data_IF_421568533796
#
_entry.id   IF_421568533796
#
_cell.length_a   1.000
_cell.length_b   1.000
_cell.length_c   1.000
_cell.angle_alpha   90.00
_cell.angle_beta   90.00
_cell.angle_gamma   90.00
#
_symmetry.space_group_name_H-M   'P 1'
#
loop_
_entity.id
_entity.type
_entity.pdbx_description
1 polymer ?
#
# COMPACT_ATOMS: atom_id res chain seq x y z
N UNK A 1 -9.56 6.41 4.44
CA UNK A 1 -11.06 6.09 3.48
C UNK A 1 -10.15 4.52 2.49
N UNK A 2 -11.28 3.93 2.07
CA UNK A 2 -10.43 2.72 1.15
C UNK A 2 -9.99 3.54 -0.11
N UNK A 3 -9.30 2.92 -0.83
CA UNK A 3 -8.26 3.48 -2.26
C UNK A 3 -8.23 2.23 -2.85
N UNK A 4 -8.80 2.15 -3.70
CA UNK A 4 -8.66 1.01 -4.76
C UNK A 4 -7.31 0.46 -5.04
N UNK A 5 -6.94 -0.74 -5.72
CA UNK A 5 -5.71 -0.54 -5.91
C UNK A 5 -5.52 0.46 -7.65
N UNK A 6 -6.39 0.27 -8.12
CA UNK A 6 -6.48 0.94 -9.67
C UNK A 6 -6.49 1.93 -9.59
N UNK A 7 -6.38 3.10 -8.55
CA UNK A 7 -6.49 4.30 -8.18
C UNK A 7 -4.99 4.31 -7.50
N UNK A 8 -4.22 3.65 -7.03
CA UNK A 8 -3.11 3.88 -6.31
C UNK A 8 -2.01 4.91 -7.13
N UNK A 9 -1.80 4.42 -8.11
CA UNK A 9 -0.91 5.60 -9.31
C UNK A 9 -1.79 6.55 -9.69
N UNK A 10 -2.58 6.85 -9.81
CA UNK A 10 -3.57 8.38 -9.89
C UNK A 10 -3.34 8.91 -8.50
N UNK A 11 -3.75 8.05 -7.71
CA UNK A 11 -3.47 8.99 -6.41
C UNK A 11 -1.99 9.48 -5.54
N UNK A 12 -1.31 8.74 -6.44
CA UNK A 12 0.58 8.66 -6.20
C UNK A 12 0.70 10.20 -7.36
N UNK A 13 -0.16 10.16 -8.46
CA UNK A 13 0.17 11.35 -9.26
C UNK A 13 -0.46 12.68 -8.89
N UNK A 14 -1.17 12.49 -7.60
CA UNK A 14 -2.10 14.18 -7.26
C UNK A 14 -1.03 14.95 -7.29
N UNK A 15 -1.53 16.20 -7.92
CA UNK A 15 -1.08 17.26 -7.81
C UNK A 15 -1.01 17.84 -6.03
N UNK A 16 -1.83 17.50 -6.02
CA UNK A 16 -2.31 18.14 -4.20
C UNK A 16 -1.38 17.53 -3.24
N UNK A 17 -0.26 16.80 -3.24
CA UNK A 17 0.71 16.05 -2.12
C UNK A 17 1.77 16.65 -2.09
N UNK A 18 2.15 16.54 -1.22
CA UNK A 18 3.27 17.43 -0.72
C UNK A 18 4.47 15.98 0.13
N UNK A 19 5.31 15.16 -1.12
CA UNK A 19 6.33 14.78 -0.68
C UNK A 19 5.94 13.03 -1.06
N UNK A 20 6.77 12.43 -0.86
CA UNK A 20 6.20 11.01 -1.39
C UNK A 20 5.59 10.15 -0.30
N UNK A 21 4.74 8.54 -1.00
CA UNK A 21 3.10 8.30 -0.82
C UNK A 21 4.35 7.15 -0.03
N UNK A 22 4.28 7.26 1.40
CA UNK A 22 4.50 6.09 2.50
C UNK A 22 3.72 4.84 1.94
N UNK A 23 4.65 3.71 1.88
CA UNK A 23 4.04 2.05 1.60
C UNK A 23 3.68 1.46 3.51
N UNK A 24 2.98 0.62 3.23
CA UNK A 24 3.17 -0.16 5.16
C UNK A 24 2.21 -1.66 4.77
N UNK A 25 3.02 -2.86 4.77
CA UNK A 25 2.39 -3.80 4.29
C UNK A 25 2.53 -4.35 5.93
N UNK A 26 1.20 -4.73 5.85
CA UNK A 26 0.33 -5.39 7.27
C UNK A 26 0.64 -6.54 7.45
N UNK A 27 1.14 -7.24 7.97
CA UNK A 27 1.74 -8.65 7.83
C UNK A 27 0.60 -9.21 8.71
N UNK A 28 0.05 -10.68 7.60
CA UNK A 28 -1.18 -11.30 7.78
C UNK A 28 -0.94 -13.10 7.89
N UNK A 29 -1.16 -13.51 9.03
CA UNK A 29 -0.35 -14.36 8.91
C UNK A 29 -1.04 -15.81 7.75
N UNK A 30 -2.32 -15.69 7.30
CA UNK A 30 -3.21 -16.38 6.58
C UNK A 30 -2.90 -15.74 5.05
N UNK A 31 -3.04 -14.61 4.80
CA UNK A 31 -2.88 -14.14 3.73
C UNK A 31 -2.13 -13.21 3.36
N UNK A 32 -1.14 -13.16 3.88
CA UNK A 32 0.43 -12.41 3.41
C UNK A 32 0.40 -11.30 3.90
N UNK A 33 0.69 -10.16 3.09
CA UNK A 33 0.97 -9.07 3.68
C UNK A 33 -0.50 -7.67 2.94
N UNK A 34 -0.80 -6.86 3.69
CA UNK A 34 -2.44 -6.05 3.24
C UNK A 34 -1.37 -5.01 3.08
N UNK A 35 -2.02 -4.06 1.95
CA UNK A 35 -1.40 -3.03 1.40
C UNK A 35 -1.99 -1.65 1.91
N UNK A 36 -1.08 -0.91 2.73
CA UNK A 36 -1.34 0.46 2.94
C UNK A 36 -0.85 1.84 2.28
N UNK A 37 -1.16 2.79 2.18
CA UNK A 37 -0.43 3.62 2.16
C UNK A 37 -0.99 4.88 2.45
N UNK A 38 -0.23 5.85 2.91
CA UNK A 38 0.12 6.92 3.83
C UNK A 38 0.80 8.39 2.94
N UNK A 39 -0.16 9.23 3.01
CA UNK A 39 0.74 11.06 2.17
C UNK A 39 1.22 11.44 3.51
N UNK A 40 1.25 10.94 4.64
CA UNK A 40 2.27 11.71 5.60
C UNK A 40 0.83 12.84 6.76
N UNK A 41 -0.44 12.55 6.52
CA UNK A 41 -1.53 13.16 6.87
C UNK A 41 -2.93 11.57 7.29
N UNK A 42 -2.83 11.10 6.05
CA UNK A 42 -4.25 10.41 5.76
C UNK A 42 -3.41 9.04 5.74
N UNK A 43 -3.61 7.62 6.54
CA UNK A 43 -3.83 6.49 6.12
C UNK A 43 -4.80 5.86 5.47
N UNK A 44 -4.65 5.32 4.42
CA UNK A 44 -5.78 4.83 2.77
C UNK A 44 -5.21 3.36 3.21
N UNK A 45 -6.31 2.47 3.50
CA UNK A 45 -6.70 0.60 3.07
C UNK A 45 -6.28 0.76 1.64
N UNK A 46 -5.62 0.32 1.00
CA UNK A 46 -6.10 -0.50 -0.42
C UNK A 46 -6.88 -2.00 -0.72
N UNK A 47 -7.24 -1.88 -1.69
CA UNK A 47 -8.52 -2.53 -1.33
C UNK A 47 -8.90 -3.02 -3.14
N UNK A 48 -8.95 -4.09 -3.33
CA UNK A 48 -9.12 -4.82 -4.70
C UNK A 48 -10.85 -4.26 -5.11
N UNK A 49 -11.49 -5.09 -6.35
CA UNK A 49 -12.84 -4.45 -7.06
C UNK A 49 -13.72 -4.71 -6.19
N UNK A 50 -13.78 -5.96 -5.17
CA UNK A 50 -14.48 -6.43 -4.16
C UNK A 50 -14.59 -5.60 -2.55
N UNK A 51 -13.96 -4.82 -2.50
CA UNK A 51 -13.54 -3.57 -1.49
C UNK A 51 -13.03 -4.56 -0.67
N UNK A 52 -12.37 -5.73 -0.56
CA UNK A 52 -11.88 -6.42 0.19
C UNK A 52 -10.50 -5.65 0.86
N UNK A 53 -9.10 -5.83 1.37
CA UNK A 53 -8.15 -5.40 1.35
C UNK A 53 -7.16 -5.98 0.94
N UNK A 54 -6.11 -5.32 -0.34
CA UNK A 54 -5.50 -6.23 -1.43
C UNK A 54 -4.21 -6.49 -0.49
N UNK A 55 -4.17 -8.00 -0.92
CA UNK A 55 -3.28 -8.79 -0.36
C UNK A 55 -2.25 -8.68 -1.31
N UNK A 56 -0.80 -9.09 -1.22
CA UNK A 56 0.47 -9.58 -1.63
C UNK A 56 0.80 -11.25 -0.58
N UNK A 57 1.05 -12.19 -1.43
CA UNK A 57 1.50 -12.76 -0.80
C UNK A 57 2.31 -13.14 -0.39
N UNK A 58 3.96 -12.29 -0.78
CA UNK A 58 5.03 -12.21 -0.18
C UNK A 58 5.70 -10.71 -0.31
N UNK A 59 6.40 -10.20 0.25
CA UNK A 59 7.23 -8.85 -0.39
C UNK A 59 7.76 -8.83 -1.14
N UNK A 60 8.56 -9.38 -2.18
CA UNK A 60 8.89 -9.51 -3.65
C UNK A 60 7.91 -9.33 -4.00
N UNK A 61 6.46 -10.09 -4.13
CA UNK A 61 5.70 -9.96 -5.27
C UNK A 61 5.34 -7.95 -4.59
N UNK A 62 5.16 -8.21 -3.35
CA UNK A 62 4.53 -5.96 -2.81
C UNK A 62 5.62 -5.49 -3.98
N UNK A 63 6.97 -5.74 -3.60
CA UNK A 63 8.29 -4.41 -4.11
C UNK A 63 8.21 -4.97 -6.14
N UNK A 64 7.84 -6.12 -6.35
CA UNK A 64 8.21 -6.39 -8.28
C UNK A 64 6.96 -5.14 -8.52
N UNK A 65 5.73 -5.39 -7.55
CA UNK A 65 4.02 -4.39 -8.55
C UNK A 65 4.33 -2.80 -7.97
N UNK A 66 4.84 -2.86 -6.74
CA UNK A 66 4.76 -1.21 -5.94
C UNK A 66 6.41 -0.54 -7.03
N UNK A 67 7.31 -1.18 -7.13
CA UNK A 67 8.39 -0.72 -8.57
C UNK A 67 7.91 0.29 -9.45
N UNK A 68 7.07 -0.02 -9.99
CA UNK A 68 6.35 0.73 -11.14
C UNK A 68 5.31 1.61 -10.96
N UNK A 69 5.34 2.09 -9.64
CA UNK A 69 4.38 3.38 -9.03
C UNK A 69 5.33 4.17 -9.03
N UNK A 70 4.81 5.59 -9.81
CA UNK A 70 5.95 6.77 -9.43
C UNK A 70 5.29 7.31 -8.14
N UNK A 71 6.53 7.93 -7.72
CA UNK A 71 6.50 8.77 -6.05
C UNK A 71 5.90 8.08 -4.67
N UNK A 72 6.13 6.56 -4.86
CA UNK A 72 6.11 6.13 -3.59
C UNK A 72 7.39 6.04 -2.79
N UNK A 73 7.42 6.16 -1.60
CA UNK A 73 8.77 6.07 -0.84
C UNK A 73 9.05 4.71 -1.17
N UNK A 74 10.62 4.98 -1.05
CA UNK A 74 11.86 4.05 -1.32
C UNK A 74 11.81 3.14 -0.29
N UNK A 75 11.25 3.27 0.95
CA UNK A 75 11.20 2.76 2.31
C UNK A 75 10.20 2.27 2.37
N UNK A 76 9.77 0.69 2.09
CA UNK A 76 8.18 0.05 2.61
C UNK A 76 8.92 -0.68 3.92
N UNK A 77 7.86 0.24 5.18
CA UNK A 77 7.38 -0.45 6.62
C UNK A 77 6.92 -1.62 6.15
N UNK A 78 6.73 -2.40 7.22
CA UNK A 78 6.38 -3.85 7.69
C UNK A 78 5.81 -3.72 8.92
N UNK A 79 4.41 -3.18 8.93
CA UNK A 79 3.57 -3.81 10.03
C UNK A 79 3.72 -4.93 10.58
N UNK A 80 3.75 -5.40 11.80
CA UNK A 80 3.98 -6.82 12.14
C UNK A 80 3.30 -7.47 13.13
N UNK A 81 1.92 -6.06 13.18
CA UNK A 81 1.01 -6.27 14.90
C UNK A 81 0.21 -7.39 14.59
N UNK A 82 -0.12 -8.05 13.53
CA UNK A 82 -1.27 -8.68 13.49
C UNK A 82 -0.30 -9.99 12.59
N UNK A 83 1.41 -10.40 13.12
CA UNK A 83 1.83 -11.38 12.43
C UNK A 83 1.67 -12.31 14.27
N UNK A 84 0.45 -13.06 14.41
CA UNK A 84 0.82 -13.75 15.49
C UNK A 84 -0.34 -14.83 14.82
#
# INVERSE_FOLDING_TARGET
MPLHFKQLESYCDSLDRTGDIQVILKAHYKHGFALSVSDGTIGHTVTDDENRPFFFRTVEMALDELANIPYLSDQIMVDRKYWS
#
